data_IF_359440020180
#
_entry.id   IF_359440020180
#
_cell.length_a   1.000
_cell.length_b   1.000
_cell.length_c   1.000
_cell.angle_alpha   90.00
_cell.angle_beta   90.00
_cell.angle_gamma   90.00
#
_symmetry.space_group_name_H-M   'P 1'
#
loop_
_entity.id
_entity.type
_entity.pdbx_description
1 polymer ?
#
# COMPACT_ATOMS: atom_id res chain seq x y z
N UNK A 1 21.40 -32.29 -61.32
CA UNK A 1 22.03 -31.05 -60.23
C UNK A 1 20.38 -31.19 -59.39
N UNK A 2 19.44 -30.95 -60.37
CA UNK A 2 17.43 -30.70 -59.74
C UNK A 2 17.61 -31.25 -58.29
N UNK A 3 18.10 -32.42 -58.21
CA UNK A 3 17.40 -33.58 -56.72
C UNK A 3 18.60 -32.83 -55.70
N UNK A 4 19.64 -32.57 -55.78
CA UNK A 4 20.35 -32.40 -54.91
C UNK A 4 20.15 -30.33 -54.66
N UNK A 5 19.28 -29.71 -54.82
CA UNK A 5 18.66 -28.93 -54.41
C UNK A 5 17.58 -28.70 -53.97
N UNK A 6 16.80 -29.50 -54.36
CA UNK A 6 15.61 -30.15 -53.25
C UNK A 6 15.91 -30.39 -51.50
N UNK A 7 17.22 -31.28 -51.63
CA UNK A 7 17.56 -32.01 -50.52
C UNK A 7 18.33 -30.59 -49.97
N UNK A 8 19.10 -29.69 -50.49
CA UNK A 8 19.79 -29.06 -49.70
C UNK A 8 18.47 -27.64 -49.03
N UNK A 9 17.50 -27.43 -49.76
CA UNK A 9 16.31 -26.60 -49.13
C UNK A 9 15.58 -27.40 -48.58
N UNK A 10 15.39 -28.17 -47.89
CA UNK A 10 14.86 -29.28 -46.87
C UNK A 10 15.59 -28.99 -46.37
N UNK A 11 16.84 -29.64 -45.66
CA UNK A 11 17.83 -29.21 -44.76
C UNK A 11 17.81 -27.67 -44.20
N UNK A 12 18.11 -26.90 -45.31
CA UNK A 12 18.37 -25.24 -44.67
C UNK A 12 15.98 -24.60 -43.72
N UNK A 13 15.23 -25.37 -44.31
CA UNK A 13 13.91 -25.21 -43.89
C UNK A 13 13.86 -26.59 -42.51
N UNK A 14 14.33 -27.58 -42.32
CA UNK A 14 14.77 -28.16 -40.96
C UNK A 14 15.81 -27.25 -39.96
N UNK A 15 16.47 -27.26 -40.49
CA UNK A 15 17.73 -26.72 -39.33
C UNK A 15 17.07 -25.06 -39.01
N UNK A 16 16.40 -24.03 -40.24
CA UNK A 16 15.50 -23.21 -39.53
C UNK A 16 14.26 -23.47 -38.69
N UNK A 17 13.88 -24.22 -38.68
CA UNK A 17 12.58 -25.39 -37.97
C UNK A 17 12.85 -25.32 -36.49
N UNK A 18 13.88 -26.01 -36.40
CA UNK A 18 14.32 -26.26 -35.33
C UNK A 18 15.21 -25.10 -34.58
N UNK A 19 15.65 -24.07 -35.10
CA UNK A 19 16.72 -22.92 -34.27
C UNK A 19 15.43 -21.91 -33.83
N UNK A 20 14.60 -21.79 -34.91
CA UNK A 20 13.30 -21.38 -34.63
C UNK A 20 12.10 -21.57 -33.39
N UNK A 21 12.45 -22.89 -33.27
CA UNK A 21 12.23 -23.89 -31.99
C UNK A 21 12.48 -23.78 -30.76
N UNK A 22 14.12 -23.36 -31.06
CA UNK A 22 14.63 -23.62 -30.05
C UNK A 22 15.10 -22.23 -29.12
N UNK A 23 14.96 -21.33 -30.19
CA UNK A 23 14.29 -19.52 -29.62
C UNK A 23 13.01 -19.64 -29.62
N UNK A 24 11.87 -19.97 -29.78
CA UNK A 24 10.84 -19.66 -29.11
C UNK A 24 11.01 -20.56 -27.73
N UNK A 25 11.46 -22.06 -27.58
CA UNK A 25 11.37 -22.17 -26.28
C UNK A 25 11.91 -21.98 -25.17
N UNK A 26 13.10 -20.98 -25.78
CA UNK A 26 14.13 -20.43 -24.59
C UNK A 26 13.45 -18.62 -23.95
N UNK A 27 12.80 -18.05 -25.40
CA UNK A 27 11.89 -17.04 -24.64
C UNK A 27 10.75 -17.47 -23.71
N UNK A 28 10.32 -18.47 -24.31
CA UNK A 28 8.98 -19.04 -23.18
C UNK A 28 9.68 -19.36 -21.78
N UNK A 29 10.65 -20.11 -21.86
CA UNK A 29 10.93 -20.29 -20.67
C UNK A 29 12.17 -20.10 -20.22
N UNK A 30 12.96 -18.79 -20.19
CA UNK A 30 14.33 -18.07 -19.83
C UNK A 30 13.80 -16.81 -20.37
N UNK A 31 12.84 -16.26 -21.39
CA UNK A 31 13.24 -14.50 -20.83
C UNK A 31 11.97 -14.41 -21.28
N UNK A 32 11.19 -14.83 -20.27
CA UNK A 32 9.97 -14.32 -19.49
C UNK A 32 10.63 -13.92 -18.32
N UNK A 33 10.43 -12.56 -18.69
CA UNK A 33 11.01 -11.08 -17.61
C UNK A 33 9.88 -10.89 -16.51
N UNK A 34 8.69 -11.52 -16.46
CA UNK A 34 7.40 -11.96 -15.57
C UNK A 34 7.77 -12.51 -14.58
N UNK A 35 8.62 -13.53 -14.41
CA UNK A 35 9.10 -14.58 -14.04
C UNK A 35 10.46 -14.32 -12.62
N UNK A 36 10.98 -12.95 -12.94
CA UNK A 36 11.68 -12.44 -11.89
C UNK A 36 11.52 -11.33 -10.89
N UNK A 37 11.20 -12.10 -9.76
CA UNK A 37 10.27 -10.60 -9.13
C UNK A 37 11.97 -9.98 -8.10
N UNK A 38 13.08 -10.08 -8.59
CA UNK A 38 13.85 -9.24 -7.55
C UNK A 38 13.78 -8.05 -7.88
N UNK A 39 13.87 -7.56 -6.81
CA UNK A 39 14.01 -5.54 -6.66
C UNK A 39 13.47 -4.95 -5.20
N UNK A 40 13.33 -3.91 -5.43
CA UNK A 40 13.03 -3.16 -4.08
C UNK A 40 11.32 -2.47 -4.55
N UNK A 41 10.12 -3.09 -3.93
CA UNK A 41 9.05 -2.72 -4.66
C UNK A 41 8.36 -1.95 -3.35
N UNK A 42 8.09 -1.22 -4.01
CA UNK A 42 7.06 -0.50 -3.11
C UNK A 42 5.16 -0.36 -3.23
N UNK A 43 4.29 -0.50 -1.84
CA UNK A 43 3.15 -0.34 -2.23
C UNK A 43 2.73 0.66 -1.12
N UNK A 44 1.58 1.43 -1.55
CA UNK A 44 1.27 2.56 -0.51
C UNK A 44 -0.39 1.87 0.10
N UNK A 45 -0.53 1.68 1.25
CA UNK A 45 -1.27 1.07 1.99
C UNK A 45 -2.15 2.41 2.57
N UNK A 46 -3.62 2.64 2.41
CA UNK A 46 -4.01 3.56 2.11
C UNK A 46 -4.98 3.30 3.67
N UNK A 47 -5.19 4.55 4.62
CA UNK A 47 -5.72 4.58 5.85
C UNK A 47 -6.68 5.53 6.02
N UNK A 48 -7.22 6.01 5.02
CA UNK A 48 -8.10 7.28 5.00
C UNK A 48 -9.50 6.63 6.12
N UNK A 49 -10.15 5.44 5.55
CA UNK A 49 -11.04 5.17 6.24
C UNK A 49 -10.93 4.84 7.92
N UNK A 50 -9.57 4.28 8.17
CA UNK A 50 -9.19 3.95 9.72
C UNK A 50 -9.43 5.22 10.66
N UNK A 51 -8.51 6.23 9.69
CA UNK A 51 -8.55 7.47 10.18
C UNK A 51 -9.46 7.78 10.54
N UNK A 52 -10.32 8.15 9.70
CA UNK A 52 -11.75 8.79 9.61
C UNK A 52 -12.78 8.14 10.54
N UNK A 53 -12.88 7.01 10.47
CA UNK A 53 -13.62 6.09 11.37
C UNK A 53 -13.20 6.19 13.14
N UNK A 54 -12.07 6.42 13.60
CA UNK A 54 -11.49 6.65 14.36
C UNK A 54 -12.01 8.06 14.98
N UNK A 55 -11.56 8.99 14.29
CA UNK A 55 -12.19 10.55 14.10
C UNK A 55 -13.34 10.87 14.59
N UNK A 56 -14.46 10.12 13.46
CA UNK A 56 -15.72 9.68 13.80
C UNK A 56 -16.09 9.38 15.03
N UNK A 57 -15.52 8.50 15.66
CA UNK A 57 -16.26 7.70 16.95
C UNK A 57 -15.86 8.64 17.92
N UNK A 58 -14.66 9.51 18.05
CA UNK A 58 -14.17 9.91 19.09
C UNK A 58 -15.21 11.69 19.19
N UNK A 59 -15.06 11.77 17.87
CA UNK A 59 -16.17 13.00 17.81
C UNK A 59 -17.79 12.97 18.56
N UNK A 60 -18.39 11.87 18.06
CA UNK A 60 -19.09 11.17 18.19
C UNK A 60 -19.72 11.22 20.24
N UNK A 61 -18.34 10.45 20.65
CA UNK A 61 -18.90 10.44 22.00
C UNK A 61 -18.53 11.98 23.26
N UNK A 62 -18.36 12.96 21.88
CA UNK A 62 -18.14 14.50 22.63
C UNK A 62 -19.86 15.42 22.53
N UNK A 63 -21.09 13.84 22.01
CA UNK A 63 -22.16 14.45 21.80
C UNK A 63 -22.95 15.75 21.17
N UNK A 64 -21.72 15.78 19.96
CA UNK A 64 -21.58 16.96 19.38
C UNK A 64 -21.53 17.09 17.71
N UNK A 65 -22.57 15.88 16.92
CA UNK A 65 -21.82 16.23 15.61
C UNK A 65 -22.32 15.28 14.79
N UNK A 66 -23.09 15.78 13.85
CA UNK A 66 -24.05 15.61 12.89
C UNK A 66 -23.15 15.41 11.02
N UNK A 67 -21.68 14.99 11.50
CA UNK A 67 -20.99 14.21 10.11
C UNK A 67 -20.81 12.75 9.94
N UNK A 68 -20.99 12.87 8.86
CA UNK A 68 -20.94 11.64 8.03
C UNK A 68 -19.62 10.73 8.02
N UNK A 69 -19.55 9.27 7.87
CA UNK A 69 -18.34 8.70 7.75
C UNK A 69 -17.75 9.36 6.16
N UNK A 70 -18.54 9.12 6.06
CA UNK A 70 -18.05 9.79 3.90
C UNK A 70 -17.71 11.20 3.62
N UNK A 71 -18.26 12.23 4.96
CA UNK A 71 -17.87 13.60 4.63
C UNK A 71 -16.42 13.88 5.46
N UNK A 72 -16.18 12.76 6.53
CA UNK A 72 -14.97 12.19 7.15
C UNK A 72 -14.09 12.20 6.56
N UNK A 73 -14.16 11.26 5.47
CA UNK A 73 -13.00 10.20 4.56
C UNK A 73 -13.17 11.25 3.51
N UNK A 74 -13.32 12.11 3.40
CA UNK A 74 -13.27 13.76 2.22
C UNK A 74 -12.03 14.50 2.99
N UNK A 75 -11.86 14.37 4.12
CA UNK A 75 -11.09 15.84 4.89
C UNK A 75 -10.10 13.94 5.09
N UNK A 76 -9.96 13.31 5.44
CA UNK A 76 -9.16 11.96 5.32
C UNK A 76 -8.42 11.69 4.11
N UNK A 77 -8.80 12.26 2.98
CA UNK A 77 -8.28 11.80 1.86
C UNK A 77 -6.53 12.00 1.90
N UNK A 78 -6.14 10.34 1.01
CA UNK A 78 -4.70 10.07 0.44
C UNK A 78 -4.21 9.80 1.70
N UNK A 79 -4.47 9.70 3.01
CA UNK A 79 -3.38 9.17 4.03
C UNK A 79 -3.08 7.88 3.62
N UNK A 80 -1.61 7.74 3.00
CA UNK A 80 -0.88 6.90 2.92
C UNK A 80 0.11 6.20 3.48
N UNK A 81 0.41 4.61 4.16
CA UNK A 81 1.59 4.58 4.52
C UNK A 81 2.35 3.52 3.18
N UNK A 82 3.33 3.58 3.13
CA UNK A 82 4.59 2.89 2.57
C UNK A 82 4.99 1.55 3.28
N UNK A 83 4.84 0.51 2.23
CA UNK A 83 5.66 -0.92 2.59
C UNK A 83 6.30 -1.12 1.75
N UNK A 84 7.33 -1.58 2.61
CA UNK A 84 8.63 -2.02 1.39
C UNK A 84 8.37 -3.77 1.21
N UNK A 85 8.67 -3.82 0.11
CA UNK A 85 8.65 -5.37 -0.08
C UNK A 85 10.71 -5.88 -0.97
N UNK A 86 11.83 -5.70 -0.81
CA UNK A 86 12.54 -6.34 -1.33
C UNK A 86 12.11 -8.04 -1.20
N UNK A 87 12.64 -8.08 -3.04
CA UNK A 87 13.07 -9.61 -3.20
C UNK A 87 14.26 -9.85 -3.84
N UNK A 88 14.63 -11.06 -3.92
CA UNK A 88 16.13 -11.17 -4.62
C UNK A 88 15.71 -13.38 -4.52
N UNK A 89 15.75 -13.54 -5.96
CA UNK A 89 15.79 -14.35 -6.70
C UNK A 89 16.91 -15.03 -6.49
N UNK A 90 17.21 -16.52 -5.50
CA UNK A 90 18.31 -17.31 -5.77
C UNK A 90 18.45 -18.77 -6.43
N UNK A 91 16.80 -18.80 -7.64
CA UNK A 91 16.68 -19.48 -8.24
C UNK A 91 15.40 -19.41 -8.75
N UNK A 92 15.47 -20.34 -10.02
CA UNK A 92 14.25 -20.34 -11.50
C UNK A 92 12.79 -19.64 -10.48
N UNK A 93 12.66 -20.12 -9.60
CA UNK A 93 11.34 -19.94 -8.89
C UNK A 93 11.15 -19.83 -7.41
N UNK A 94 12.41 -19.64 -6.35
CA UNK A 94 12.65 -19.23 -5.46
C UNK A 94 13.61 -18.29 -5.35
N UNK A 95 13.38 -17.59 -4.40
CA UNK A 95 14.15 -16.49 -2.94
C UNK A 95 13.73 -16.00 -1.92
N UNK A 96 14.41 -15.18 -1.45
CA UNK A 96 14.33 -14.48 -0.25
C UNK A 96 13.69 -13.29 -0.63
N UNK A 97 12.67 -13.11 0.64
CA UNK A 97 12.06 -11.73 0.36
C UNK A 97 12.44 -10.91 2.28
N UNK A 98 12.03 -9.80 1.78
CA UNK A 98 11.95 -8.76 3.50
C UNK A 98 10.74 -7.60 2.98
N UNK A 99 10.09 -7.99 4.05
CA UNK A 99 9.08 -7.04 3.98
C UNK A 99 9.09 -6.00 5.49
N UNK A 100 9.05 -5.08 4.86
CA UNK A 100 8.67 -3.80 6.16
C UNK A 100 8.14 -2.35 5.96
N UNK A 101 7.19 -1.78 7.18
CA UNK A 101 6.43 -0.54 6.96
C UNK A 101 7.37 0.01 6.91
N UNK A 102 7.83 1.69 6.24
CA UNK A 102 8.68 2.89 6.02
C UNK A 102 8.38 3.62 7.06
N UNK A 103 9.15 3.54 8.80
CA UNK A 103 8.36 4.44 9.87
C UNK A 103 8.56 5.78 9.17
N UNK A 104 8.90 6.34 8.60
CA UNK A 104 9.17 7.75 8.28
C UNK A 104 7.92 8.10 7.39
N UNK A 105 7.19 6.86 6.45
CA UNK A 105 6.07 7.11 5.99
C UNK A 105 4.70 7.20 6.81
N UNK A 106 4.97 6.51 7.90
CA UNK A 106 3.86 6.03 8.69
C UNK A 106 4.18 7.69 9.30
N UNK A 107 5.18 8.37 9.77
CA UNK A 107 4.91 9.40 10.87
C UNK A 107 4.66 10.31 10.05
N UNK A 108 5.00 10.60 8.75
CA UNK A 108 4.52 11.71 7.88
C UNK A 108 2.70 11.55 7.87
N UNK A 109 2.35 10.29 7.31
CA UNK A 109 0.86 10.14 7.31
C UNK A 109 0.11 10.27 8.81
N UNK A 110 0.64 10.02 9.84
CA UNK A 110 0.48 10.44 10.94
C UNK A 110 -0.10 11.47 11.41
N UNK A 111 1.14 12.20 10.95
CA UNK A 111 1.15 14.40 10.86
C UNK A 111 -0.15 14.34 10.15
N UNK A 112 0.10 14.20 9.28
CA UNK A 112 -1.15 14.43 8.10
C UNK A 112 -2.52 14.18 8.59
N UNK A 113 -2.74 12.88 9.40
CA UNK A 113 -3.43 12.64 9.87
C UNK A 113 -4.39 13.39 10.75
N UNK A 114 -3.85 13.99 11.32
CA UNK A 114 -3.96 14.92 12.52
C UNK A 114 -4.64 16.60 12.09
N UNK A 115 -3.70 17.10 10.96
CA UNK A 115 -4.06 17.72 9.95
C UNK A 115 -4.89 18.16 9.42
N UNK A 116 -5.53 17.37 8.87
CA UNK A 116 -6.84 16.58 8.41
C UNK A 116 -7.90 17.01 8.99
N UNK A 117 -7.74 16.37 10.49
CA UNK A 117 -8.90 15.99 11.33
C UNK A 117 -8.93 17.76 12.39
N UNK A 118 -8.37 18.10 12.48
CA UNK A 118 -8.01 19.81 12.69
C UNK A 118 -8.57 20.51 12.18
N UNK A 119 -8.57 20.23 10.50
CA UNK A 119 -9.51 21.01 9.56
C UNK A 119 -11.04 20.53 9.73
N UNK A 120 -11.36 19.51 10.13
CA UNK A 120 -12.58 18.73 10.31
C UNK A 120 -13.15 19.32 11.18
N UNK A 121 -12.29 19.42 12.36
CA UNK A 121 -12.90 19.77 14.25
C UNK A 121 -13.28 21.39 14.12
N UNK A 122 -12.23 21.90 13.25
CA UNK A 122 -12.55 23.58 13.10
C UNK A 122 -13.49 24.15 12.06
N UNK A 123 -14.36 23.37 11.34
CA UNK A 123 -15.12 23.36 10.66
C UNK A 123 -16.50 23.16 11.65
N UNK A 124 -16.16 22.22 12.47
CA UNK A 124 -17.32 21.79 13.06
C UNK A 124 -17.14 22.57 14.30
N UNK A 125 -16.45 23.20 14.79
CA UNK A 125 -16.43 23.83 15.97
C UNK A 125 -17.27 25.32 15.03
N UNK A 126 -16.77 25.82 14.31
CA UNK A 126 -17.28 27.10 13.74
C UNK A 126 -19.12 26.76 13.42
N UNK A 127 -19.35 25.27 12.90
CA UNK A 127 -20.83 25.65 13.14
C UNK A 127 -21.60 25.41 14.41
N UNK A 128 -20.93 24.93 15.31
CA UNK A 128 -21.61 24.71 16.59
C UNK A 128 -21.56 26.23 17.26
N UNK A 129 -20.46 27.03 17.18
CA UNK A 129 -20.71 28.52 17.60
C UNK A 129 -21.95 29.32 16.82
N UNK A 130 -21.91 29.22 15.49
CA UNK A 130 -23.09 29.55 14.82
C UNK A 130 -24.21 29.04 15.60
N UNK A 131 -24.45 27.79 15.66
CA UNK A 131 -25.78 27.45 16.30
C UNK A 131 -25.98 27.92 17.99
N UNK A 132 -24.76 28.47 18.18
CA UNK A 132 -25.05 28.85 19.86
C UNK A 132 -25.34 30.14 19.94
N UNK A 133 -24.85 31.12 18.61
CA UNK A 133 -25.39 32.57 18.56
C UNK A 133 -24.41 33.25 18.82
N UNK A 134 -23.26 32.87 18.46
CA UNK A 134 -21.46 33.50 18.76
C UNK A 134 -21.58 34.57 17.67
N UNK A 135 -21.36 35.58 17.66
CA UNK A 135 -21.14 36.73 16.92
C UNK A 135 -19.93 37.63 16.84
N UNK A 136 -18.57 36.62 17.16
CA UNK A 136 -17.45 36.99 16.28
C UNK A 136 -16.99 36.35 15.13
N UNK A 137 -16.11 36.64 14.66
CA UNK A 137 -15.28 36.01 13.36
C UNK A 137 -15.15 34.53 13.76
N UNK A 138 -15.96 33.48 12.26
CA UNK A 138 -15.47 32.67 12.57
C UNK A 138 -14.64 31.93 11.64
N UNK A 139 -14.18 33.01 11.00
CA UNK A 139 -12.85 32.65 10.12
C UNK A 139 -11.75 31.32 10.39
N UNK A 140 -11.37 30.78 9.97
CA UNK A 140 -10.00 29.82 10.56
C UNK A 140 -9.12 30.22 11.42
N UNK A 141 -8.45 31.81 11.00
CA UNK A 141 -7.89 32.32 11.95
C UNK A 141 -8.33 32.31 12.78
N UNK A 142 -9.15 33.14 12.80
CA UNK A 142 -9.94 33.26 14.33
C UNK A 142 -10.35 31.88 15.45
N UNK A 143 -10.89 30.89 14.86
CA UNK A 143 -11.11 30.21 15.34
C UNK A 143 -9.97 29.06 15.53
N UNK A 144 -8.94 29.00 15.13
CA UNK A 144 -7.37 28.99 15.78
C UNK A 144 -7.05 29.47 16.48
N UNK A 145 -7.02 31.03 16.71
CA UNK A 145 -6.58 32.06 17.93
C UNK A 145 -7.22 31.57 18.64
N UNK A 146 -8.71 31.10 19.22
CA UNK A 146 -9.99 30.54 20.00
C UNK A 146 -9.11 29.64 20.33
N UNK A 147 -9.56 28.42 19.62
CA UNK A 147 -8.57 27.42 20.63
C UNK A 147 -7.12 27.39 21.03
N UNK A 148 -6.26 27.96 20.48
CA UNK A 148 -5.57 28.38 21.19
C UNK A 148 -5.16 29.18 22.30
N UNK A 149 -5.93 30.35 22.52
CA UNK A 149 -6.50 31.10 23.53
C UNK A 149 -6.96 30.51 24.70
N UNK A 150 -7.81 29.12 24.03
CA UNK A 150 -8.54 28.16 25.43
C UNK A 150 -7.96 27.08 26.14
N UNK A 151 -6.83 26.35 25.06
CA UNK A 151 -5.70 25.41 25.37
C UNK A 151 -4.98 25.85 25.54
N UNK A 152 -4.29 26.55 25.47
CA UNK A 152 -2.81 27.16 25.10
C UNK A 152 -1.82 26.75 24.02
N UNK A 153 -2.43 26.10 22.99
CA UNK A 153 -2.09 25.20 21.53
C UNK A 153 -2.38 25.50 20.48
N UNK A 154 -1.78 24.88 19.59
CA UNK A 154 -2.68 25.17 18.18
C UNK A 154 -3.81 23.62 18.15
N UNK A 155 -4.81 23.36 17.04
CA UNK A 155 -5.57 22.75 17.26
C UNK A 155 -5.34 21.73 16.62
N UNK A 156 -4.13 21.35 15.94
CA UNK A 156 -3.08 20.17 15.90
C UNK A 156 -2.84 19.64 17.27
N UNK A 157 -2.13 20.60 17.65
CA UNK A 157 -1.02 20.06 19.26
C UNK A 157 -2.22 19.43 19.83
N UNK A 158 -3.21 20.01 20.47
CA UNK A 158 -4.64 19.82 21.26
C UNK A 158 -4.99 18.31 20.78
N UNK A 159 -5.03 18.39 19.52
CA UNK A 159 -5.66 16.68 19.18
C UNK A 159 -4.87 15.71 18.94
N UNK A 160 -3.73 16.24 18.69
CA UNK A 160 -2.30 15.05 18.99
C UNK A 160 -2.63 14.38 20.41
N UNK A 161 -2.45 15.62 21.55
CA UNK A 161 -2.25 15.40 22.88
C UNK A 161 -3.79 14.66 24.02
N UNK A 162 -4.82 15.32 23.15
CA UNK A 162 -5.83 14.67 23.94
C UNK A 162 -7.20 13.87 23.16
N UNK A 163 -6.91 14.09 21.57
CA UNK A 163 -7.31 13.42 20.67
C UNK A 163 -7.04 12.12 20.63
N UNK A 164 -8.11 11.23 19.77
CA UNK A 164 -7.58 9.62 19.27
C UNK A 164 -6.32 9.00 18.79
N UNK A 165 -5.93 8.61 18.81
CA UNK A 165 -4.79 7.88 17.99
C UNK A 165 -5.29 7.67 16.78
N UNK A 166 -5.42 8.09 16.08
CA UNK A 166 -5.79 8.24 14.35
C UNK A 166 -5.49 7.14 13.44
N UNK A 167 -4.57 6.62 13.61
CA UNK A 167 -3.72 5.43 13.06
C UNK A 167 -3.44 4.29 14.24
N UNK A 168 -3.76 3.13 13.65
CA UNK A 168 -2.90 2.09 14.42
C UNK A 168 -1.58 2.32 15.08
N UNK A 169 -1.35 2.13 16.59
CA UNK A 169 0.21 2.05 16.92
C UNK A 169 1.14 1.37 15.64
N UNK A 170 2.36 2.09 15.12
CA UNK A 170 3.74 1.46 14.46
C UNK A 170 3.57 0.08 14.72
N UNK A 171 3.63 -0.30 15.94
CA UNK A 171 4.54 -1.44 16.36
C UNK A 171 3.05 -2.90 15.88
N UNK A 172 1.79 -2.32 15.78
CA UNK A 172 0.75 -3.13 15.36
C UNK A 172 0.63 -3.64 13.95
N UNK A 173 1.28 -2.32 13.28
CA UNK A 173 1.01 -2.52 11.61
C UNK A 173 2.54 -2.94 11.67
N UNK A 174 3.40 -3.12 12.01
CA UNK A 174 4.60 -4.03 11.83
C UNK A 174 4.87 -5.39 12.14
N UNK A 175 3.98 -5.30 13.05
CA UNK A 175 3.57 -6.96 13.45
C UNK A 175 2.79 -7.71 12.43
N UNK A 176 1.85 -6.42 11.51
CA UNK A 176 1.11 -7.06 10.21
C UNK A 176 1.52 -7.02 9.21
N UNK A 177 2.87 -6.37 9.04
CA UNK A 177 3.15 -6.26 7.27
C UNK A 177 5.06 -6.56 7.30
N UNK A 178 5.70 -6.35 8.51
CA UNK A 178 6.96 -7.00 8.69
C UNK A 178 7.24 -8.48 8.52
N UNK A 179 8.05 -8.50 7.66
CA UNK A 179 8.75 -10.02 8.05
C UNK A 179 9.80 -10.63 6.47
N UNK A 180 10.30 -11.77 7.03
CA UNK A 180 11.77 -11.82 6.24
C UNK A 180 11.64 -13.21 5.80
N UNK A 181 11.91 -14.31 4.79
CA UNK A 181 12.06 -15.03 5.29
C UNK A 181 12.61 -15.98 3.73
N UNK A 182 12.02 -17.17 3.13
CA UNK A 182 12.13 -17.23 1.75
C UNK A 182 10.49 -17.35 0.92
N UNK A 183 10.55 -16.89 -0.65
CA UNK A 183 9.51 -17.31 -1.52
C UNK A 183 9.63 -18.54 -2.29
N UNK A 184 8.42 -18.86 -3.03
CA UNK A 184 8.66 -20.00 -3.99
C UNK A 184 7.32 -19.13 -4.67
N UNK A 185 7.40 -19.34 -6.34
CA UNK A 185 6.22 -19.15 -7.08
C UNK A 185 5.87 -20.55 -8.19
N UNK A 186 5.01 -20.84 -8.49
CA UNK A 186 4.25 -21.85 -9.11
C UNK A 186 3.26 -21.43 -9.64
N UNK A 187 2.60 -21.21 -11.14
CA UNK A 187 1.59 -21.27 -12.06
C UNK A 187 0.84 -19.96 -11.47
N UNK A 188 1.84 -18.47 -11.74
CA UNK A 188 0.97 -17.43 -11.00
C UNK A 188 0.47 -17.44 -9.36
N UNK A 189 1.70 -18.39 -8.65
CA UNK A 189 1.13 -18.51 -7.22
C UNK A 189 2.53 -17.83 -6.57
N UNK A 190 2.39 -17.11 -5.51
CA UNK A 190 3.35 -16.88 -4.65
C UNK A 190 3.35 -17.39 -3.66
N UNK A 191 3.92 -18.23 -2.65
CA UNK A 191 4.09 -18.43 -1.68
C UNK A 191 5.52 -18.02 -0.78
N UNK A 192 5.11 -17.30 0.39
CA UNK A 192 5.99 -16.90 0.96
C UNK A 192 6.06 -17.26 2.31
N UNK A 193 7.23 -17.53 3.05
CA UNK A 193 7.01 -18.60 4.64
C UNK A 193 8.07 -17.34 5.03
N UNK A 194 8.07 -17.12 6.16
CA UNK A 194 8.50 -16.66 7.10
C UNK A 194 8.77 -17.64 8.50
N UNK A 195 10.04 -17.08 8.72
CA UNK A 195 10.45 -17.70 10.26
C UNK A 195 10.70 -16.75 11.27
N UNK A 196 9.95 -16.75 12.18
CA UNK A 196 10.28 -15.71 13.23
C UNK A 196 11.08 -16.59 14.80
N UNK A 197 11.55 -18.18 14.49
CA UNK A 197 12.18 -18.53 15.73
C UNK A 197 11.65 -19.30 16.53
N UNK A 198 9.95 -18.77 16.38
CA UNK A 198 9.22 -19.75 16.94
C UNK A 198 7.87 -20.52 16.29
N UNK A 199 7.36 -19.82 14.87
CA UNK A 199 6.49 -19.98 14.35
C UNK A 199 7.13 -19.68 12.27
N UNK A 200 6.65 -21.20 11.82
CA UNK A 200 6.83 -20.65 10.39
C UNK A 200 5.31 -20.49 9.96
N UNK A 201 5.27 -19.15 9.33
CA UNK A 201 4.16 -18.58 9.02
C UNK A 201 4.37 -18.97 7.50
N UNK A 202 3.19 -19.13 6.80
CA UNK A 202 3.34 -19.68 5.03
C UNK A 202 1.82 -18.36 4.75
N UNK A 203 2.18 -17.90 3.60
CA UNK A 203 1.53 -16.80 2.94
C UNK A 203 1.32 -17.13 1.58
N UNK A 204 0.15 -17.53 1.02
CA UNK A 204 -0.16 -17.89 -0.48
C UNK A 204 -1.01 -16.62 -0.95
N UNK A 205 -0.22 -15.94 -1.91
CA UNK A 205 -1.17 -15.01 -2.73
C UNK A 205 -0.95 -15.43 -4.04
N UNK A 206 -1.89 -15.16 -5.34
CA UNK A 206 -1.72 -15.07 -6.38
C UNK A 206 -0.81 -13.35 -6.95
N UNK A 207 -0.51 -13.79 -8.03
CA UNK A 207 1.20 -12.59 -8.52
C UNK A 207 0.91 -12.58 -9.90
N UNK A 208 0.73 -11.00 -10.33
CA UNK A 208 0.82 -10.74 -11.65
C UNK A 208 1.92 -9.67 -11.33
N UNK A 209 3.23 -9.58 -12.24
CA UNK A 209 4.08 -8.86 -12.85
C UNK A 209 3.88 -8.71 -13.83
N UNK A 210 4.22 -6.96 -14.07
CA UNK A 210 3.84 -6.42 -15.47
C UNK A 210 4.75 -4.81 -15.31
N UNK A 211 5.63 -5.26 -15.86
CA UNK A 211 7.35 -4.46 -16.15
C UNK A 211 7.82 -3.75 -14.70
N UNK A 212 7.23 -2.57 -14.38
CA UNK A 212 7.61 -2.46 -12.76
C UNK A 212 6.46 -2.27 -11.75
N UNK A 213 5.18 -2.83 -12.40
CA UNK A 213 4.16 -3.23 -11.70
C UNK A 213 3.84 -4.55 -10.91
N UNK A 214 3.90 -5.03 -9.73
CA UNK A 214 3.66 -6.01 -9.29
C UNK A 214 2.44 -6.30 -8.34
N UNK A 215 1.46 -6.92 -8.91
CA UNK A 215 0.16 -6.95 -8.08
C UNK A 215 -0.01 -7.94 -7.03
N UNK A 216 -0.37 -8.25 -6.11
CA UNK A 216 -0.18 -9.48 -4.86
C UNK A 216 -1.97 -9.32 -4.29
N UNK A 217 -2.25 -10.57 -4.81
CA UNK A 217 -3.77 -10.78 -3.82
C UNK A 217 -4.02 -12.05 -3.65
N UNK A 218 -4.89 -12.15 -2.68
CA UNK A 218 -5.60 -13.26 -2.28
C UNK A 218 -6.72 -14.24 -2.59
N UNK A 219 -7.08 -13.55 -3.37
CA UNK A 219 -7.89 -13.96 -4.71
C UNK A 219 -7.54 -14.18 -6.50
N UNK A 220 -7.86 -15.10 -7.36
CA UNK A 220 -7.26 -15.42 -8.22
C UNK A 220 -8.08 -13.81 -9.77
N UNK A 221 -9.28 -13.06 -8.89
CA UNK A 221 -9.80 -11.95 -9.89
C UNK A 221 -9.18 -10.72 -9.58
N UNK A 222 -8.24 -10.39 -8.43
CA UNK A 222 -7.55 -9.43 -8.29
C UNK A 222 -8.43 -8.11 -7.80
N UNK A 223 -9.47 -8.71 -7.24
CA UNK A 223 -10.45 -7.52 -6.72
C UNK A 223 -9.98 -6.60 -6.10
N UNK A 224 -8.94 -6.96 -5.01
CA UNK A 224 -8.54 -5.78 -4.30
C UNK A 224 -7.05 -6.42 -4.42
N UNK A 225 -6.13 -6.26 -5.37
CA UNK A 225 -4.53 -6.01 -5.69
C UNK A 225 -4.15 -5.38 -4.26
N UNK A 226 -3.21 -6.01 -3.63
CA UNK A 226 -1.83 -4.63 -3.35
C UNK A 226 -1.32 -3.93 -4.39
N UNK A 227 -0.71 -3.43 -4.78
CA UNK A 227 -0.30 -2.79 -6.32
C UNK A 227 1.03 -2.37 -5.96
N UNK A 228 2.20 -2.79 -5.92
CA UNK A 228 3.66 -2.97 -5.60
C UNK A 228 4.35 -1.88 -6.57
N UNK A 229 4.97 -1.17 -6.90
CA UNK A 229 5.84 -0.47 -8.32
C UNK A 229 7.57 -0.80 -7.73
N UNK A 230 8.34 -0.80 -8.61
CA UNK A 230 9.69 -1.18 -8.47
C UNK A 230 10.16 -0.01 -8.36
N UNK A 231 10.77 0.48 -7.55
CA UNK A 231 11.87 1.59 -7.70
C UNK A 231 13.23 1.77 -8.23
#
# INVERSE_FOLDING_TARGET
MKRNLKTIIRTILLLFLITSTALLTYLHFFAADDKNLSGVWIAKQDMTNQAAVTALNWLQDMEAVSISLEEMEQYMQGLTIEVNLTMEQTARSEGTFQCNILPESYETCNQAAYEAFAVAFQDLLTERLRMAGYTGSTDKEAIEQLVTETFGMSTVSYLMSCGPKLLPPLEDLQAQYDGSGTYQTKDGILTRQSDDGWQVTTKTEYYLRKSSTLLLSEDAGYERPAIYRLQ
#
